data_IF_724030924457
#
_entry.id   IF_724030924457
#
_cell.length_a   1.000
_cell.length_b   1.000
_cell.length_c   1.000
_cell.angle_alpha   90.00
_cell.angle_beta   90.00
_cell.angle_gamma   90.00
#
_symmetry.space_group_name_H-M   'P 1'
#
loop_
_entity.id
_entity.type
_entity.pdbx_description
1 polymer ?
#
# COMPACT_ATOMS: atom_id res chain seq x y z
N UNK A 1 0.29 -13.11 -9.12
CA UNK A 1 1.37 -12.71 -9.08
C UNK A 1 1.88 -11.68 -8.97
N UNK A 2 2.94 -11.49 -7.98
CA UNK A 2 3.50 -10.25 -8.31
C UNK A 2 4.92 -10.28 -8.74
N UNK A 3 5.12 -9.59 -9.79
CA UNK A 3 6.30 -9.63 -10.47
C UNK A 3 7.85 -9.12 -9.45
N UNK A 4 9.09 -9.43 -10.28
CA UNK A 4 10.32 -9.02 -9.00
C UNK A 4 10.82 -7.38 -9.30
N UNK A 5 9.88 -6.74 -10.35
CA UNK A 5 10.18 -5.62 -10.12
C UNK A 5 9.22 -4.99 -9.80
N UNK A 6 8.19 -5.19 -9.51
CA UNK A 6 6.76 -4.87 -8.48
C UNK A 6 7.39 -5.18 -7.24
N UNK A 7 7.80 -6.45 -7.15
CA UNK A 7 7.86 -6.58 -5.60
C UNK A 7 8.88 -5.61 -4.74
N UNK A 8 10.74 -5.80 -5.53
CA UNK A 8 11.35 -4.73 -5.38
C UNK A 8 10.54 -3.39 -4.86
N UNK A 9 9.84 -2.78 -5.79
CA UNK A 9 9.34 -1.31 -5.42
C UNK A 9 8.46 -1.37 -4.41
N UNK A 10 7.79 -2.06 -4.05
CA UNK A 10 7.16 -2.77 -2.57
C UNK A 10 7.64 -2.78 -1.23
N UNK A 11 8.76 -3.59 -1.53
CA UNK A 11 10.26 -3.70 -0.61
C UNK A 11 10.86 -2.50 -0.18
N UNK A 12 11.33 -1.84 -1.50
CA UNK A 12 11.89 -0.11 -1.25
C UNK A 12 10.55 0.60 -0.14
N UNK A 13 8.90 0.79 -0.97
CA UNK A 13 7.90 2.03 -0.25
C UNK A 13 8.11 0.96 1.36
N UNK A 14 8.43 -0.46 1.60
CA UNK A 14 8.05 -0.54 3.08
C UNK A 14 9.42 -0.33 3.95
N UNK A 15 10.62 -0.63 3.31
CA UNK A 15 11.49 0.02 3.95
C UNK A 15 11.73 1.23 4.15
N UNK A 16 11.73 2.41 3.31
CA UNK A 16 11.66 3.56 3.29
C UNK A 16 10.53 4.14 4.65
N UNK A 17 9.28 3.68 4.41
CA UNK A 17 8.38 3.79 5.45
C UNK A 17 8.54 3.39 6.91
N UNK A 18 9.32 2.61 7.23
CA UNK A 18 9.65 1.44 8.17
C UNK A 18 10.46 2.66 9.14
N UNK A 19 11.24 3.90 8.26
CA UNK A 19 12.13 5.00 8.64
C UNK A 19 11.18 5.96 9.86
N UNK A 20 9.90 5.88 9.36
CA UNK A 20 9.53 7.22 9.82
C UNK A 20 7.98 6.40 10.90
N UNK A 21 7.80 5.76 10.60
CA UNK A 21 6.56 4.81 11.75
C UNK A 21 6.86 3.12 11.58
N UNK A 22 6.01 2.73 12.15
CA UNK A 22 5.82 1.46 12.27
C UNK A 22 4.91 1.26 11.25
N UNK A 23 4.87 -0.28 10.56
CA UNK A 23 4.28 -0.41 9.58
C UNK A 23 3.71 -2.00 10.16
N UNK A 24 2.62 -1.98 10.24
CA UNK A 24 1.69 -3.45 11.08
C UNK A 24 1.58 -4.26 9.59
N UNK A 25 1.42 -4.03 8.51
CA UNK A 25 1.18 -4.62 7.20
C UNK A 25 1.11 -3.84 6.03
N UNK A 26 1.81 -4.30 4.99
CA UNK A 26 1.90 -3.67 3.83
C UNK A 26 1.58 -4.58 2.27
N UNK A 27 0.53 -4.46 1.87
CA UNK A 27 -0.32 -4.83 0.92
C UNK A 27 -0.77 -4.75 -0.21
N UNK A 28 0.08 -5.63 -1.31
CA UNK A 28 0.18 -4.99 -2.60
C UNK A 28 -1.53 -5.50 -3.10
N UNK A 29 -2.65 -4.92 -3.78
CA UNK A 29 -3.57 -5.35 -4.26
C UNK A 29 -3.93 -4.48 -5.50
N UNK A 30 -4.87 -4.89 -6.19
CA UNK A 30 -5.49 -4.84 -7.33
C UNK A 30 -5.00 -5.66 -8.20
N UNK A 31 -4.63 -5.11 -9.76
CA UNK A 31 -4.42 -5.33 -10.72
C UNK A 31 -2.82 -6.15 -10.73
N UNK A 32 -1.79 -5.40 -10.05
CA UNK A 32 -0.52 -5.42 -10.70
C UNK A 32 -0.43 -6.76 -9.32
N UNK A 33 -1.11 -7.06 -8.24
CA UNK A 33 -1.35 -8.26 -7.22
C UNK A 33 -1.94 -9.52 -8.04
N UNK A 34 -2.54 -8.94 -9.13
CA UNK A 34 -3.54 -10.58 -9.66
C UNK A 34 -2.65 -10.48 -10.94
N UNK A 35 -1.16 -9.87 -11.51
CA UNK A 35 -0.40 -10.44 -12.63
C UNK A 35 -0.96 -10.04 -13.71
N UNK A 36 -2.25 -9.17 -13.75
CA UNK A 36 -3.03 -8.82 -14.83
C UNK A 36 -2.74 -7.48 -15.68
N UNK A 37 -1.69 -6.71 -14.88
CA UNK A 37 -1.27 -4.91 -15.37
C UNK A 37 -0.55 -4.97 -16.44
N UNK A 38 -0.99 -3.83 -16.79
CA UNK A 38 0.10 -3.53 -18.08
C UNK A 38 0.96 -2.73 -17.13
N UNK A 39 1.98 -2.11 -18.06
CA UNK A 39 3.15 -1.06 -17.58
C UNK A 39 2.72 0.36 -17.12
N UNK A 40 1.83 0.47 -17.18
CA UNK A 40 1.23 2.35 -17.02
C UNK A 40 -0.23 1.86 -15.87
N UNK A 41 -0.24 0.64 -15.12
CA UNK A 41 -1.09 0.02 -14.36
C UNK A 41 -0.36 0.75 -12.65
N UNK A 42 -1.78 1.67 -12.24
CA UNK A 42 -1.32 2.19 -10.60
C UNK A 42 -0.77 1.05 -10.30
N UNK A 43 0.01 1.02 -9.12
CA UNK A 43 0.32 -0.16 -8.12
C UNK A 43 -0.43 0.31 -6.60
N UNK A 44 -1.13 -0.43 -6.33
CA UNK A 44 -2.48 -0.44 -5.56
C UNK A 44 -1.88 -0.90 -3.94
N UNK A 45 -1.82 -0.12 -3.21
CA UNK A 45 -1.45 -0.27 -1.67
C UNK A 45 -1.55 -0.14 -0.28
N UNK A 46 -1.82 -1.42 0.26
CA UNK A 46 -2.76 -1.01 1.91
C UNK A 46 -1.41 -1.07 2.59
N UNK A 47 -1.76 -0.20 3.65
CA UNK A 47 -1.14 -0.18 4.53
C UNK A 47 -1.43 0.33 5.91
N UNK A 48 -0.85 -1.02 6.82
CA UNK A 48 -2.24 -0.54 8.13
C UNK A 48 -0.59 -0.27 9.04
N UNK A 49 -0.87 1.05 9.85
CA UNK A 49 -0.35 1.70 10.90
C UNK A 49 -0.71 1.61 12.07
N UNK A 50 -0.46 1.73 13.35
CA UNK A 50 -0.50 1.58 14.98
C UNK A 50 -2.02 2.72 14.65
N UNK A 51 -1.06 3.88 14.77
CA UNK A 51 -1.57 5.37 14.80
C UNK A 51 -2.13 6.40 13.36
N UNK A 52 -2.37 6.93 13.18
CA UNK A 52 -2.49 7.69 12.02
C UNK A 52 -2.89 9.08 12.05
N UNK A 53 -1.94 10.46 11.99
CA UNK A 53 -1.74 11.86 11.99
C UNK A 53 -1.88 12.31 10.63
N UNK A 54 -2.36 13.43 10.18
CA UNK A 54 -2.31 14.00 9.33
C UNK A 54 -1.11 14.47 8.53
N UNK A 55 0.01 14.61 9.70
CA UNK A 55 1.27 14.84 9.16
C UNK A 55 1.79 13.50 8.63
N UNK A 56 1.22 12.31 9.35
CA UNK A 56 2.22 10.77 9.17
C UNK A 56 1.46 10.57 7.33
N UNK A 57 0.34 10.65 7.93
CA UNK A 57 -0.25 10.38 6.49
C UNK A 57 0.09 11.25 4.87
N UNK A 58 0.55 12.50 5.38
CA UNK A 58 1.23 13.25 4.55
C UNK A 58 2.42 12.81 4.24
N UNK A 59 3.23 12.35 4.69
CA UNK A 59 4.22 11.84 4.84
C UNK A 59 4.34 10.68 3.91
N UNK A 60 3.68 9.66 4.23
CA UNK A 60 3.55 8.93 3.67
C UNK A 60 2.92 8.44 1.91
N UNK A 61 2.07 9.84 1.70
CA UNK A 61 1.66 10.12 0.03
C UNK A 61 3.12 10.95 -0.33
N UNK A 62 4.07 11.37 0.51
CA UNK A 62 4.97 11.92 -0.33
C UNK A 62 6.23 11.34 -0.55
N UNK A 63 6.32 10.57 0.19
CA UNK A 63 7.52 8.94 -0.17
C UNK A 63 7.37 7.80 -1.04
N UNK A 64 5.54 7.59 -1.75
CA UNK A 64 4.98 7.22 -2.09
C UNK A 64 5.17 7.52 -3.77
N UNK A 65 4.77 9.03 -3.24
CA UNK A 65 5.45 9.93 -4.83
C UNK A 65 6.55 9.45 -5.25
N UNK A 66 7.92 10.23 -4.35
CA UNK A 66 9.02 10.13 -4.82
C UNK A 66 9.28 8.60 -5.69
N UNK A 67 9.14 7.44 -4.92
CA UNK A 67 9.59 5.92 -5.43
C UNK A 67 8.56 5.73 -6.51
N UNK A 68 7.37 6.42 -6.67
CA UNK A 68 6.76 6.16 -7.84
C UNK A 68 7.56 6.83 -9.15
N UNK A 69 7.91 8.30 -8.61
CA UNK A 69 8.62 8.79 -9.85
C UNK A 69 9.89 8.37 -10.36
N UNK A 70 10.57 7.36 -9.21
CA UNK A 70 12.02 6.97 -9.49
C UNK A 70 11.36 5.21 -10.45
N UNK A 71 10.38 5.10 -10.57
CA UNK A 71 10.16 3.89 -10.73
C UNK A 71 9.37 3.71 -12.24
N UNK A 72 8.78 5.50 -12.56
CA UNK A 72 8.04 5.81 -13.28
C UNK A 72 6.60 4.95 -13.09
N UNK A 73 6.09 5.04 -12.41
CA UNK A 73 4.68 4.71 -11.94
C UNK A 73 3.76 5.59 -11.04
N UNK A 74 2.93 5.26 -10.72
CA UNK A 74 1.86 5.84 -9.67
C UNK A 74 1.60 5.03 -8.59
N UNK A 75 2.29 5.01 -7.20
CA UNK A 75 1.43 4.30 -6.37
C UNK A 75 0.44 5.05 -5.73
N UNK A 76 -1.04 4.31 -5.57
CA UNK A 76 -2.04 4.62 -4.69
C UNK A 76 -1.92 3.92 -3.48
N UNK A 77 -1.84 4.73 -2.54
CA UNK A 77 -1.67 4.17 -0.68
C UNK A 77 -3.22 4.49 -0.08
N UNK A 78 -3.61 2.82 0.51
CA UNK A 78 -4.83 3.44 1.51
C UNK A 78 -4.31 2.80 2.81
N UNK A 79 -4.20 4.05 3.71
CA UNK A 79 -3.81 4.41 5.11
C UNK A 79 -4.71 3.81 5.81
N UNK A 80 -4.72 2.96 6.75
CA UNK A 80 -5.52 2.56 8.05
C UNK A 80 -5.29 2.07 9.54
N UNK A 81 -5.62 2.00 10.19
CA UNK A 81 -5.17 1.96 11.21
C UNK A 81 -6.08 0.60 11.70
N UNK A 82 -5.72 -0.29 12.80
CA UNK A 82 -6.55 -1.30 13.51
C UNK A 82 -7.64 -0.89 14.14
N UNK A 83 -8.18 0.26 14.27
CA UNK A 83 -9.02 0.82 14.46
C UNK A 83 -10.29 0.86 13.41
N UNK A 84 -10.18 1.67 12.23
CA UNK A 84 -10.31 1.71 10.61
C UNK A 84 -10.78 0.15 10.52
N UNK A 85 -10.19 -0.48 11.11
CA UNK A 85 -10.33 -1.83 10.07
C UNK A 85 -11.54 -2.58 10.89
N UNK A 86 -11.48 -2.63 12.69
CA UNK A 86 -12.43 -3.11 13.31
C UNK A 86 -13.89 -2.31 13.20
N UNK A 87 -13.67 -0.94 13.54
CA UNK A 87 -15.15 -0.04 14.00
C UNK A 87 -15.48 0.68 12.90
N UNK A 88 -14.35 1.32 11.89
CA UNK A 88 -14.28 2.19 11.08
C UNK A 88 -14.91 1.97 9.78
N UNK A 89 -15.29 2.62 8.75
CA UNK A 89 -15.50 3.10 7.59
C UNK A 89 -14.93 1.71 6.65
N UNK A 90 -14.02 1.48 6.86
CA UNK A 90 -13.37 0.03 6.00
C UNK A 90 -13.64 -1.42 6.60
N UNK A 91 -14.43 -1.27 7.61
CA UNK A 91 -15.12 -2.43 8.23
C UNK A 91 -15.60 -3.08 7.48
N UNK A 92 -16.56 -2.63 6.60
CA UNK A 92 -17.33 -2.75 5.75
C UNK A 92 -17.27 -2.57 4.56
N UNK A 93 -16.44 -2.12 4.18
CA UNK A 93 -15.70 -1.51 2.40
C UNK A 93 -15.21 -2.89 1.77
N UNK A 94 -16.22 -3.28 0.97
CA UNK A 94 -15.60 -4.41 0.19
C UNK A 94 -14.21 -4.46 -0.55
N UNK A 95 -13.37 -2.80 -0.75
CA UNK A 95 -12.07 -3.30 -0.70
C UNK A 95 -11.04 -4.11 0.38
N UNK A 96 -11.62 -4.00 1.67
CA UNK A 96 -11.18 -4.82 2.78
C UNK A 96 -10.91 -6.06 2.16
N UNK A 97 -12.15 -6.76 1.15
CA UNK A 97 -12.51 -8.33 1.36
C UNK A 97 -11.46 -8.45 -0.17
N UNK A 98 -11.03 -7.51 -0.90
CA UNK A 98 -10.36 -7.72 -2.18
C UNK A 98 -9.02 -7.98 -1.45
N UNK A 99 -8.25 -6.58 -0.68
CA UNK A 99 -7.53 -6.86 0.21
C UNK A 99 -7.14 -8.09 0.72
N UNK A 100 -7.70 -8.80 0.91
CA UNK A 100 -7.59 -9.87 2.09
C UNK A 100 -7.33 -11.49 0.66
N UNK A 101 -8.33 -11.31 -0.36
CA UNK A 101 -8.57 -12.02 -0.90
C UNK A 101 -7.19 -12.43 -1.81
N UNK A 102 -6.91 -10.94 -2.58
CA UNK A 102 -6.12 -11.09 -3.46
C UNK A 102 -4.55 -10.79 -3.20
N UNK A 103 -4.50 -9.89 -1.90
CA UNK A 103 -3.31 -9.37 -2.07
C UNK A 103 -2.03 -9.98 -1.29
N UNK A 104 -0.87 -9.29 -1.98
CA UNK A 104 0.13 -9.59 -1.61
C UNK A 104 0.56 -9.18 -0.18
N UNK A 105 1.28 -9.81 0.88
CA UNK A 105 1.72 -9.23 1.94
C UNK A 105 3.30 -8.98 1.36
N UNK A 106 3.80 -7.98 2.07
CA UNK A 106 5.11 -7.83 1.43
C UNK A 106 6.07 -7.67 3.18
#
# INVERSE_FOLDING_TARGET
MLDSKDSQIAQQLKSRLSQITQIEQLVIFGSRARGNADRESDMDVFIEVPTLTPHLRRSISEIAWEIGLENDLLIFTLVATPGDIRNGLLGANPILRAIEKEGVAI
#
